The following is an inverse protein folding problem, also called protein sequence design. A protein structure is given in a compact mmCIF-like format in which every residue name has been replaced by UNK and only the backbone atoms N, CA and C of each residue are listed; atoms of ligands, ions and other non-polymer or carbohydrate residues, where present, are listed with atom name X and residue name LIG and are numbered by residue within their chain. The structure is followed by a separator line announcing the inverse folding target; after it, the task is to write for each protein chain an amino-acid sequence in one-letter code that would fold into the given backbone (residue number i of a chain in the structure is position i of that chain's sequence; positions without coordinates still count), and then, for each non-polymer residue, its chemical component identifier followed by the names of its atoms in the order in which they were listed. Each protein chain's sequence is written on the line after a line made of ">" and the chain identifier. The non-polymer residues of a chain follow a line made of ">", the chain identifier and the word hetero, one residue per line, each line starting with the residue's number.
data_IF_427408051445
#
_entry.id   IF_427408051445
#
_cell.length_a   1.000
_cell.length_b   1.000
_cell.length_c   1.000
_cell.angle_alpha   90.00
_cell.angle_beta   90.00
_cell.angle_gamma   90.00
#
_symmetry.space_group_name_H-M   'P 1'
#
loop_
_entity.id
_entity.type
_entity.pdbx_description
1 polymer ?
#
# COMPACT_ATOMS: atom_id res chain seq x y z
N UNK A 1 1.03 -45.16 -3.62
CA UNK A 1 0.89 -44.17 -4.56
C UNK A 1 1.73 -42.89 -3.71
N UNK A 2 2.65 -42.56 -3.86
CA UNK A 2 2.87 -41.07 -3.01
C UNK A 2 2.14 -39.57 -3.30
N UNK A 3 1.39 -39.65 -2.19
CA UNK A 3 0.95 -38.48 -2.31
C UNK A 3 1.54 -37.05 -2.96
N UNK A 4 1.68 -36.56 -3.87
CA UNK A 4 2.20 -35.59 -4.45
C UNK A 4 1.46 -34.08 -4.40
N UNK A 5 1.20 -34.10 -3.03
CA UNK A 5 0.18 -32.86 -2.85
C UNK A 5 0.45 -31.74 -2.59
N UNK A 6 1.83 -31.40 -2.11
CA UNK A 6 2.91 -30.12 -2.03
C UNK A 6 3.85 -30.04 -2.80
N UNK A 7 3.50 -29.07 -3.87
CA UNK A 7 4.34 -28.76 -4.96
C UNK A 7 4.53 -27.56 -4.25
N UNK A 8 5.93 -26.94 -4.00
CA UNK A 8 6.04 -25.74 -2.87
C UNK A 8 6.21 -24.09 -3.95
N UNK A 9 6.67 -24.59 -5.21
CA UNK A 9 6.23 -23.31 -6.39
C UNK A 9 5.14 -22.90 -6.47
N UNK A 10 3.92 -24.26 -6.83
CA UNK A 10 3.08 -23.94 -7.19
C UNK A 10 2.07 -23.16 -6.27
N UNK A 11 2.63 -23.61 -4.58
CA UNK A 11 1.87 -23.08 -3.21
C UNK A 11 2.73 -21.45 -3.84
N UNK A 12 3.59 -21.20 -3.86
CA UNK A 12 4.26 -19.69 -3.93
C UNK A 12 3.84 -18.93 -5.03
N UNK A 13 3.68 -19.47 -5.96
CA UNK A 13 2.47 -18.23 -6.82
C UNK A 13 1.31 -18.41 -6.78
N UNK A 14 0.29 -19.19 -6.34
CA UNK A 14 -0.44 -18.72 -5.53
C UNK A 14 -0.89 -17.65 -4.76
N UNK A 15 0.10 -17.92 -3.75
CA UNK A 15 0.37 -17.21 -2.51
C UNK A 15 0.62 -15.48 -3.29
N UNK A 16 1.39 -15.82 -4.19
CA UNK A 16 2.02 -14.10 -4.90
C UNK A 16 0.76 -13.41 -5.38
N UNK A 17 -0.40 -14.62 -6.45
CA UNK A 17 -1.30 -14.10 -7.14
C UNK A 17 -2.03 -13.58 -6.39
N UNK A 18 -2.34 -14.06 -4.74
CA UNK A 18 -3.36 -13.88 -4.02
C UNK A 18 -3.15 -12.37 -3.10
N UNK A 19 -1.52 -12.43 -2.66
CA UNK A 19 -0.96 -11.10 -2.05
C UNK A 19 -1.00 -10.01 -2.89
N UNK A 20 -1.21 -9.85 -4.22
CA UNK A 20 -1.47 -8.70 -5.37
C UNK A 20 -2.93 -8.39 -5.11
N UNK A 21 -3.86 -8.91 -4.89
CA UNK A 21 -5.32 -8.99 -4.70
C UNK A 21 -5.20 -8.40 -3.38
N UNK A 22 -5.07 -9.15 -2.21
CA UNK A 22 -5.05 -8.55 -0.60
C UNK A 22 -4.50 -6.98 -0.53
N UNK A 23 -3.34 -7.24 -0.75
CA UNK A 23 -2.95 -5.62 -1.13
C UNK A 23 -3.65 -4.34 -0.87
N UNK A 24 -3.21 -3.22 0.36
CA UNK A 24 -4.70 -2.34 -0.47
C UNK A 24 -3.56 -1.13 -0.62
N UNK A 25 -2.85 -0.80 0.35
CA UNK A 25 -1.49 0.63 0.14
C UNK A 25 -0.75 -0.31 -1.46
N UNK A 26 -0.17 -1.22 -1.16
CA UNK A 26 0.16 -2.08 -2.69
C UNK A 26 -0.51 -1.70 -3.75
N UNK A 27 -2.05 -1.80 -3.81
CA UNK A 27 -2.98 -1.48 -4.89
C UNK A 27 -2.66 -0.08 -5.43
N UNK A 28 -2.66 1.10 -4.59
CA UNK A 28 -2.20 2.66 -4.81
C UNK A 28 -0.99 2.98 -4.71
N UNK A 29 0.12 1.87 -4.24
CA UNK A 29 1.74 2.32 -4.49
C UNK A 29 2.00 1.30 -6.08
N UNK A 30 3.36 2.47 -6.73
CA UNK A 30 3.73 2.26 -7.92
C UNK A 30 4.67 0.83 -7.50
N UNK A 31 4.92 -0.03 -8.31
CA UNK A 31 5.62 -1.49 -8.03
C UNK A 31 6.99 -1.35 -8.98
N UNK A 32 7.77 -0.98 -7.98
CA UNK A 32 9.00 -0.40 -9.37
C UNK A 32 9.84 -1.94 -9.15
N UNK A 33 9.43 -3.41 -8.82
CA UNK A 33 10.35 -4.44 -9.13
C UNK A 33 10.79 -4.64 -10.42
N UNK A 34 10.00 -4.63 -11.35
CA UNK A 34 10.45 -4.36 -12.55
C UNK A 34 11.60 -3.42 -13.21
N UNK A 35 11.64 -2.24 -12.67
CA UNK A 35 12.85 -1.04 -12.97
C UNK A 35 13.96 -1.81 -12.77
N UNK A 36 13.67 -2.80 -11.67
CA UNK A 36 15.52 -2.58 -10.78
C UNK A 36 15.78 -4.13 -11.16
N UNK A 37 15.78 -4.65 -12.20
CA UNK A 37 16.23 -5.70 -12.47
C UNK A 37 17.74 -6.24 -11.54
N UNK A 38 18.73 -5.12 -11.33
CA UNK A 38 20.23 -5.47 -10.65
C UNK A 38 20.13 -5.62 -9.12
N UNK A 39 18.90 -4.84 -8.83
CA UNK A 39 19.22 -4.99 -7.61
C UNK A 39 18.78 -6.53 -7.19
N UNK A 40 18.04 -6.94 -7.41
CA UNK A 40 18.30 -8.24 -6.78
C UNK A 40 19.90 -9.41 -6.59
N UNK A 41 20.26 -8.35 -6.55
CA UNK A 41 21.90 -9.53 -6.04
C UNK A 41 22.53 -8.81 -5.42
N UNK A 42 22.68 -7.11 -4.44
CA UNK A 42 23.60 -7.35 -3.37
C UNK A 42 23.33 -5.84 -2.70
N UNK A 43 23.32 -6.06 -1.71
CA UNK A 43 22.79 -4.57 -0.58
C UNK A 43 21.86 -4.52 -0.28
N UNK A 44 21.97 -4.01 1.32
CA UNK A 44 21.18 -4.31 2.10
C UNK A 44 19.82 -2.96 2.13
N UNK A 45 20.21 -2.09 1.12
CA UNK A 45 19.48 -0.60 0.86
C UNK A 45 19.81 -0.97 -0.75
N UNK A 46 17.81 0.04 -1.03
CA UNK A 46 17.62 0.37 -2.38
C UNK A 46 17.55 1.98 -2.45
N UNK A 47 17.64 2.33 -3.63
CA UNK A 47 17.78 3.60 -4.43
C UNK A 47 16.60 3.81 -4.74
N UNK A 48 16.14 4.65 -4.42
CA UNK A 48 14.87 5.51 -4.86
C UNK A 48 15.33 6.88 -5.78
N UNK A 49 15.95 7.08 -7.28
CA UNK A 49 15.92 8.56 -7.70
C UNK A 49 14.72 9.31 -7.36
N UNK A 50 15.10 10.24 -6.85
CA UNK A 50 13.98 11.63 -7.01
C UNK A 50 15.09 12.83 -7.89
N UNK A 51 13.77 13.04 -8.66
CA UNK A 51 13.83 14.09 -9.80
C UNK A 51 13.24 15.51 -9.32
N UNK A 52 14.09 16.30 -8.80
CA UNK A 52 13.61 17.86 -8.55
C UNK A 52 13.32 18.52 -9.43
N UNK A 53 12.35 19.10 -9.80
CA UNK A 53 11.70 19.92 -10.60
C UNK A 53 12.91 21.73 -10.70
N UNK A 54 13.71 21.54 -11.45
CA UNK A 54 14.78 22.62 -11.04
C UNK A 54 14.75 23.65 -12.31
N UNK A 55 14.32 23.15 -13.48
CA UNK A 55 14.35 23.96 -14.94
C UNK A 55 13.08 24.87 -14.57
N UNK A 56 13.15 26.25 -14.99
CA UNK A 56 12.52 27.32 -15.31
C UNK A 56 12.71 27.63 -16.49
N UNK A 57 11.15 28.34 -16.99
CA UNK A 57 11.10 28.96 -18.20
C UNK A 57 11.40 30.14 -18.26
N UNK A 58 12.43 30.52 -19.24
CA UNK A 58 12.70 32.09 -18.75
C UNK A 58 12.16 32.45 -20.78
N UNK A 59 12.33 33.76 -20.80
CA UNK A 59 11.96 34.47 -21.40
C UNK A 59 13.15 35.04 -22.79
N UNK A 60 13.47 34.04 -23.39
CA UNK A 60 14.50 34.21 -24.54
C UNK A 60 14.42 35.49 -25.45
N UNK A 61 15.70 36.08 -25.20
CA UNK A 61 16.03 37.61 -25.76
C UNK A 61 17.15 36.86 -26.84
N UNK A 62 17.05 37.81 -28.03
CA UNK A 62 17.53 37.16 -29.15
C UNK A 62 19.10 37.92 -28.98
N UNK A 63 20.23 36.79 -28.85
CA UNK A 63 21.29 37.05 -28.42
C UNK A 63 22.11 36.42 -27.15
N UNK A 64 21.23 36.54 -26.14
CA UNK A 64 21.21 36.06 -24.67
C UNK A 64 21.18 34.67 -24.75
N UNK A 65 22.46 34.21 -24.18
CA UNK A 65 22.51 32.41 -23.66
C UNK A 65 21.50 31.77 -23.05
N UNK A 66 21.22 31.00 -23.06
CA UNK A 66 20.21 30.44 -21.76
C UNK A 66 20.97 29.78 -21.22
N UNK A 67 21.48 30.04 -19.35
CA UNK A 67 21.85 29.25 -18.53
C UNK A 67 21.13 27.98 -18.25
N UNK A 68 21.56 26.63 -18.51
CA UNK A 68 21.48 25.25 -18.44
C UNK A 68 21.30 25.18 -16.82
N UNK A 69 19.77 24.92 -16.44
CA UNK A 69 19.94 24.63 -14.78
C UNK A 69 20.26 22.96 -15.04
N UNK A 70 20.95 22.53 -13.76
CA UNK A 70 21.49 21.56 -13.51
C UNK A 70 20.48 20.72 -13.02
N UNK A 71 20.27 19.70 -13.66
CA UNK A 71 19.04 18.21 -13.40
C UNK A 71 19.78 17.77 -11.78
N UNK A 72 19.04 18.70 -10.60
CA UNK A 72 18.98 17.99 -9.19
C UNK A 72 18.65 17.02 -8.98
N UNK A 73 19.01 15.46 -8.74
CA UNK A 73 18.32 14.22 -8.31
C UNK A 73 18.97 14.21 -6.83
N UNK A 74 18.29 13.74 -6.04
CA UNK A 74 18.30 13.70 -5.12
C UNK A 74 18.07 12.29 -4.49
N UNK A 75 19.19 11.42 -4.27
CA UNK A 75 19.25 9.64 -3.82
C UNK A 75 17.84 9.45 -2.32
N UNK A 76 17.25 8.40 -2.66
CA UNK A 76 16.14 8.27 -1.24
C UNK A 76 16.44 7.03 -0.71
N UNK A 77 17.10 6.75 0.26
CA UNK A 77 17.66 4.90 0.57
C UNK A 77 16.55 4.41 1.14
N UNK A 78 16.22 3.37 0.67
CA UNK A 78 15.08 2.47 1.66
C UNK A 78 15.95 1.47 2.06
N UNK A 79 15.74 1.06 3.34
CA UNK A 79 16.20 -0.24 3.77
C UNK A 79 15.00 -1.78 3.66
N UNK A 80 16.10 -2.46 3.64
CA UNK A 80 15.54 -3.93 2.83
C UNK A 80 15.04 -4.65 3.78
N UNK A 81 13.82 -5.04 3.98
CA UNK A 81 13.25 -5.72 5.19
C UNK A 81 13.30 -7.54 5.21
N UNK A 82 13.40 -8.39 5.85
CA UNK A 82 13.36 -9.10 5.39
C UNK A 82 12.11 -10.19 6.02
N UNK A 83 10.92 -10.74 5.54
CA UNK A 83 9.83 -10.90 6.61
C UNK A 83 9.98 -12.43 6.39
N UNK A 84 9.26 -13.38 7.27
CA UNK A 84 8.75 -14.56 7.40
C UNK A 84 7.56 -14.96 8.24
N UNK A 85 6.50 -16.05 7.49
CA UNK A 85 6.07 -17.06 8.65
C UNK A 85 6.38 -18.19 8.36
N UNK A 86 5.86 -18.95 9.21
CA UNK A 86 6.03 -20.41 9.33
C UNK A 86 4.56 -21.22 10.22
N UNK A 87 4.23 -21.86 9.47
CA UNK A 87 3.20 -22.90 9.98
C UNK A 87 3.50 -24.45 10.49
N UNK A 88 3.17 -24.52 11.61
CA UNK A 88 3.49 -26.22 11.71
C UNK A 88 1.93 -26.98 11.76
N UNK A 89 2.01 -27.87 10.51
CA UNK A 89 1.02 -28.46 10.14
C UNK A 89 1.55 -30.59 10.82
N UNK A 90 0.39 -30.99 11.78
CA UNK A 90 0.90 -31.93 12.17
C UNK A 90 -0.15 -33.45 11.73
N UNK A 91 0.49 -34.15 11.35
CA UNK A 91 -0.06 -35.44 10.49
C UNK A 91 -1.49 -35.97 11.17
N UNK A 92 -1.85 -35.76 12.07
CA UNK A 92 -3.29 -35.93 12.63
C UNK A 92 -4.05 -35.32 11.74
N UNK A 93 -3.99 -33.48 11.80
CA UNK A 93 -4.65 -32.87 11.22
C UNK A 93 -4.92 -33.03 9.73
N UNK A 94 -3.58 -33.32 9.21
CA UNK A 94 -3.74 -33.50 7.65
C UNK A 94 -4.04 -34.50 7.67
N UNK A 95 -4.30 -35.58 8.20
CA UNK A 95 -5.90 -36.93 7.80
C UNK A 95 -6.87 -36.83 7.91
N UNK A 96 -7.00 -35.71 9.58
CA UNK A 96 -8.36 -35.38 9.77
C UNK A 96 -9.38 -34.44 8.87
N UNK A 97 -8.43 -33.37 7.71
CA UNK A 97 -8.80 -31.94 7.13
C UNK A 97 -8.45 -32.53 5.79
N UNK A 98 -9.23 -33.52 5.13
CA UNK A 98 -9.23 -33.51 3.63
C UNK A 98 -9.42 -32.13 2.75
N UNK A 99 -8.20 -31.69 2.18
CA UNK A 99 -8.05 -30.83 1.16
C UNK A 99 -8.41 -29.18 1.46
N UNK A 100 -9.51 -29.07 2.02
CA UNK A 100 -9.33 -27.81 2.87
C UNK A 100 -7.99 -26.59 3.13
N UNK A 101 -7.17 -27.84 3.68
CA UNK A 101 -6.34 -26.73 4.67
C UNK A 101 -5.22 -26.08 3.88
N UNK A 102 -4.92 -26.61 2.90
CA UNK A 102 -4.20 -25.93 1.61
C UNK A 102 -4.52 -24.41 1.80
N UNK A 103 -5.87 -23.96 1.30
CA UNK A 103 -6.15 -22.76 0.36
C UNK A 103 -6.24 -21.89 1.63
N UNK A 104 -6.53 -22.73 2.91
CA UNK A 104 -6.70 -21.95 3.94
C UNK A 104 -5.16 -21.29 4.12
N UNK A 105 -3.80 -21.97 4.34
CA UNK A 105 -2.93 -21.71 4.50
C UNK A 105 -2.57 -20.71 4.03
N UNK A 106 -2.89 -20.74 2.47
CA UNK A 106 -2.33 -19.83 1.61
C UNK A 106 -3.06 -18.40 1.25
N UNK A 107 -4.37 -19.03 2.23
CA UNK A 107 -5.09 -17.36 2.53
C UNK A 107 -4.45 -17.15 3.12
N UNK A 108 -4.47 -17.53 5.02
CA UNK A 108 -3.61 -17.25 6.05
C UNK A 108 -2.22 -16.12 5.90
N UNK A 109 -1.14 -16.92 4.76
CA UNK A 109 -0.09 -16.70 5.02
C UNK A 109 -0.17 -15.41 3.43
N UNK A 110 -1.16 -15.40 2.57
CA UNK A 110 -1.45 -14.09 2.09
C UNK A 110 -1.63 -12.72 2.75
N UNK A 111 -2.40 -13.19 3.34
CA UNK A 111 -3.29 -11.72 4.27
C UNK A 111 -2.40 -11.05 5.39
N UNK A 112 -1.47 -12.35 6.66
CA UNK A 112 -0.65 -12.04 7.25
C UNK A 112 0.76 -10.90 6.62
N UNK A 113 0.72 -11.52 5.54
CA UNK A 113 2.36 -10.62 4.86
C UNK A 113 1.59 -9.42 3.73
N UNK A 114 0.25 -9.53 3.24
CA UNK A 114 -0.09 -8.05 3.01
C UNK A 114 -0.29 -7.00 3.98
N UNK A 115 -0.90 -7.25 5.20
CA UNK A 115 -1.06 -6.85 6.34
C UNK A 115 0.25 -5.94 6.89
N UNK A 116 1.21 -6.90 7.00
CA UNK A 116 2.61 -6.35 6.87
C UNK A 116 3.07 -5.46 6.22
N UNK A 117 3.11 -5.76 4.72
CA UNK A 117 3.73 -4.78 3.75
C UNK A 117 2.74 -3.10 3.90
N UNK A 118 1.44 -3.75 4.10
CA UNK A 118 0.61 -2.56 3.93
C UNK A 118 1.13 -1.11 5.27
N UNK A 119 1.39 -2.11 6.58
CA UNK A 119 1.71 -1.79 7.63
C UNK A 119 2.71 -0.43 7.42
N UNK A 120 4.32 -1.33 6.83
CA UNK A 120 5.26 -0.63 6.34
C UNK A 120 4.84 0.67 5.52
N UNK A 121 4.03 0.38 4.58
CA UNK A 121 3.86 1.47 3.34
C UNK A 121 3.21 2.56 3.74
N UNK A 122 2.32 1.90 5.26
CA UNK A 122 1.53 3.73 6.03
C UNK A 122 2.58 4.11 7.06
N UNK A 123 3.66 3.18 7.31
CA UNK A 123 4.81 3.61 8.09
C UNK A 123 5.61 4.78 7.44
N UNK A 124 6.18 4.23 6.17
CA UNK A 124 6.75 5.18 5.43
C UNK A 124 6.43 6.96 5.05
N UNK A 125 5.04 6.50 4.87
CA UNK A 125 4.33 7.80 4.46
C UNK A 125 4.10 8.26 5.63
N UNK A 126 3.96 8.08 6.93
CA UNK A 126 3.93 8.87 8.43
C UNK A 126 5.45 9.28 8.76
N UNK A 127 6.51 8.66 7.86
CA UNK A 127 8.13 8.85 8.62
C UNK A 127 8.40 10.33 7.59
N UNK A 128 8.15 10.19 6.12
CA UNK A 128 8.64 11.13 5.49
C UNK A 128 7.71 12.30 4.93
N UNK A 129 6.05 12.26 5.00
CA UNK A 129 5.42 12.71 4.49
C UNK A 129 5.44 14.37 5.16
N UNK A 130 5.22 15.37 3.91
CA UNK A 130 5.35 16.99 4.72
C UNK A 130 4.28 17.40 4.92
N UNK A 131 2.50 17.06 4.02
CA UNK A 131 1.54 17.52 4.54
C UNK A 131 0.87 16.77 5.60
N UNK A 132 0.67 17.47 6.66
CA UNK A 132 0.25 16.93 7.98
C UNK A 132 -1.02 17.67 8.09
N UNK A 133 -2.40 17.49 8.32
CA UNK A 133 -3.63 18.17 8.79
C UNK A 133 -3.89 17.33 10.04
N UNK A 134 -4.17 17.91 10.95
CA UNK A 134 -4.33 17.62 12.45
C UNK A 134 -5.77 18.06 13.07
N UNK A 135 -6.83 17.74 12.76
CA UNK A 135 -7.76 17.74 13.60
C UNK A 135 -8.45 16.91 15.22
N UNK A 136 -8.19 18.02 16.15
CA UNK A 136 -8.93 17.76 17.29
C UNK A 136 -10.18 17.32 17.63
N UNK A 137 -10.09 16.62 18.67
CA UNK A 137 -12.00 16.79 18.71
C UNK A 137 -12.89 16.17 18.01
N UNK A 138 -12.82 15.74 16.68
CA UNK A 138 -14.01 15.19 16.13
C UNK A 138 -14.29 14.15 15.79
N UNK A 139 -15.09 13.35 15.62
CA UNK A 139 -15.94 12.17 15.67
C UNK A 139 -16.01 11.05 14.35
N UNK A 140 -15.62 12.36 13.40
CA UNK A 140 -15.89 11.75 12.16
C UNK A 140 -15.06 12.95 10.94
N UNK A 141 -14.55 12.34 9.63
CA UNK A 141 -14.07 13.49 8.32
C UNK A 141 -15.26 14.24 8.34
N UNK A 142 -14.95 15.16 7.50
CA UNK A 142 -15.89 16.09 7.14
C UNK A 142 -15.97 15.98 5.67
N UNK A 143 -16.22 16.48 3.94
CA UNK A 143 -15.71 17.14 3.22
C UNK A 143 -15.23 18.41 3.07
N UNK A 144 -15.58 19.32 3.82
CA UNK A 144 -14.73 20.56 3.64
C UNK A 144 -13.25 20.37 4.31
N UNK A 145 -13.16 19.23 5.15
CA UNK A 145 -11.51 19.09 5.98
C UNK A 145 -10.77 17.98 4.59
N UNK A 146 -11.31 17.24 3.72
CA UNK A 146 -11.33 16.37 2.95
C UNK A 146 -10.36 17.65 1.67
N UNK A 147 -11.70 18.45 1.29
CA UNK A 147 -11.28 19.52 0.45
C UNK A 147 -9.99 20.41 0.85
N UNK A 148 -9.89 21.21 2.15
CA UNK A 148 -8.38 21.71 2.36
C UNK A 148 -7.83 21.02 2.57
N UNK A 149 -7.51 19.34 2.62
CA UNK A 149 -6.54 18.31 2.49
C UNK A 149 -5.81 18.77 0.97
N UNK A 150 -7.08 18.51 0.16
CA UNK A 150 -6.46 18.37 -1.32
C UNK A 150 -5.95 19.87 -1.57
N UNK A 151 -6.41 21.07 -0.95
CA UNK A 151 -5.82 22.28 -1.64
C UNK A 151 -4.25 22.39 -1.25
N UNK A 152 -3.41 21.60 -0.52
CA UNK A 152 -2.74 21.77 -0.27
C UNK A 152 -1.70 21.06 -1.62
N UNK A 153 -2.63 20.72 -2.22
CA UNK A 153 -1.74 20.11 -3.81
C UNK A 153 -1.91 21.14 -5.18
N UNK A 154 -2.34 22.54 -4.19
CA UNK A 154 -2.75 23.76 -5.55
C UNK A 154 -3.06 23.31 -7.01
N UNK A 155 -2.72 23.78 -7.51
CA UNK A 155 -2.95 23.21 -9.13
C UNK A 155 -2.81 21.84 -9.57
N UNK A 156 -2.00 21.22 -9.13
CA UNK A 156 -1.86 19.75 -9.62
C UNK A 156 -3.23 19.06 -8.86
N UNK A 157 -4.42 19.39 -8.38
CA UNK A 157 -5.21 18.34 -7.42
C UNK A 157 -6.30 17.63 -8.76
N UNK A 158 -5.63 17.46 -10.16
CA UNK A 158 -6.21 16.37 -10.87
C UNK A 158 -6.61 15.51 -10.37
N UNK A 159 -7.95 15.22 -10.79
CA UNK A 159 -8.43 13.62 -10.27
C UNK A 159 -7.91 12.20 -10.71
N UNK A 160 -7.62 12.87 -12.02
CA UNK A 160 -6.72 11.60 -12.47
C UNK A 160 -5.34 11.62 -12.32
N UNK A 161 -4.65 12.45 -11.16
CA UNK A 161 -3.71 12.60 -10.66
C UNK A 161 -3.40 11.80 -9.49
N UNK A 162 -4.14 11.38 -8.69
CA UNK A 162 -4.90 10.71 -7.56
C UNK A 162 -4.94 9.37 -7.71
N UNK A 163 -4.42 8.51 -6.94
CA UNK A 163 -4.09 7.26 -6.78
C UNK A 163 -5.49 6.46 -6.38
N UNK A 164 -5.61 7.14 -5.05
CA UNK A 164 -6.53 6.67 -4.13
C UNK A 164 -6.66 7.36 -2.78
N UNK A 165 -7.78 7.34 -2.36
CA UNK A 165 -7.90 7.65 -0.63
C UNK A 165 -8.18 6.52 0.23
N UNK A 166 -6.93 6.77 0.93
CA UNK A 166 -6.93 5.16 2.20
C UNK A 166 -7.79 5.76 2.94
N UNK A 167 -8.61 5.12 3.70
CA UNK A 167 -9.37 5.20 4.68
C UNK A 167 -9.54 3.94 6.14
N UNK A 168 -9.59 4.39 7.33
CA UNK A 168 -9.90 3.52 8.49
C UNK A 168 -11.45 3.05 8.55
N UNK A 169 -11.83 1.70 8.63
CA UNK A 169 -13.08 1.20 8.53
C UNK A 169 -14.13 2.08 10.06
N UNK A 170 -13.32 2.65 10.89
CA UNK A 170 -14.45 3.46 12.06
C UNK A 170 -14.68 4.63 11.16
N UNK A 171 -14.08 5.20 10.40
CA UNK A 171 -14.69 6.57 9.44
C UNK A 171 -15.35 6.16 8.75
N UNK A 172 -16.01 5.02 7.65
CA UNK A 172 -16.79 4.74 6.87
C UNK A 172 -18.17 5.69 6.44
N UNK A 173 -19.07 5.01 8.27
CA UNK A 173 -20.35 6.21 8.08
C UNK A 173 -20.22 7.34 7.93
N UNK A 174 -18.95 7.90 8.59
CA UNK A 174 -18.93 9.17 7.84
C UNK A 174 -18.63 9.69 6.09
N UNK A 175 -18.17 8.93 5.75
CA UNK A 175 -17.41 8.80 3.95
C UNK A 175 -19.02 8.63 3.58
N UNK A 176 -19.66 7.67 4.14
CA UNK A 176 -21.16 7.17 3.16
C UNK A 176 -22.53 8.26 3.52
N UNK A 177 -22.43 9.21 4.91
CA UNK A 177 -22.82 10.43 5.02
C UNK A 177 -22.99 11.55 4.14
N UNK A 178 -21.61 11.37 3.17
CA UNK A 178 -21.55 12.75 3.03
C UNK A 178 -22.50 12.74 1.81
N UNK A 179 -22.78 13.88 1.11
CA UNK A 179 -23.45 14.34 0.03
C UNK A 179 -22.97 14.18 -1.29
N UNK A 180 -21.20 14.78 -1.48
CA UNK A 180 -20.35 15.06 -2.09
C UNK A 180 -19.99 12.74 -2.73
N UNK A 181 -20.25 12.10 -1.55
CA UNK A 181 -19.89 10.59 -2.24
C UNK A 181 -21.32 9.87 -2.06
N UNK A 182 -22.42 10.53 -2.58
CA UNK A 182 -24.33 9.72 -2.36
C UNK A 182 -24.31 10.08 -3.44
N UNK A 183 -24.45 11.35 -3.78
CA UNK A 183 -24.75 12.37 -4.98
C UNK A 183 -23.86 11.20 -6.40
N UNK A 184 -25.23 10.94 -7.43
CA UNK A 184 -24.68 10.11 -8.35
C UNK A 184 -23.88 11.27 -9.36
N UNK A 185 -24.50 12.79 -9.46
CA UNK A 185 -23.90 13.53 -9.90
C UNK A 185 -22.60 14.44 -9.86
N UNK A 186 -22.45 14.56 -8.35
CA UNK A 186 -21.15 14.80 -7.49
C UNK A 186 -19.93 13.59 -8.15
N UNK A 187 -19.81 12.41 -8.07
CA UNK A 187 -19.25 11.47 -8.00
C UNK A 187 -18.88 10.87 -8.85
N UNK A 188 -19.24 11.59 -10.46
CA UNK A 188 -18.86 11.40 -12.03
C UNK A 188 -19.02 9.79 -12.20
N UNK A 189 -19.92 9.06 -11.10
CA UNK A 189 -19.97 7.84 -11.24
C UNK A 189 -21.04 7.14 -11.95
N UNK A 190 -21.46 6.05 -12.63
CA UNK A 190 -22.93 4.97 -13.24
C UNK A 190 -22.76 3.94 -11.93
N UNK A 191 -21.69 3.75 -11.41
CA UNK A 191 -22.11 2.81 -10.13
C UNK A 191 -22.38 3.14 -9.29
N UNK A 192 -23.19 2.57 -8.10
CA UNK A 192 -23.47 3.28 -6.86
C UNK A 192 -22.56 3.16 -5.54
N UNK A 193 -22.22 3.80 -4.90
CA UNK A 193 -20.87 3.75 -3.78
C UNK A 193 -21.59 3.31 -2.22
N UNK A 194 -21.27 2.96 -1.33
CA UNK A 194 -21.29 2.34 -0.84
C UNK A 194 -21.32 0.72 -0.23
N UNK A 195 -21.20 -0.28 -1.92
CA UNK A 195 -20.98 -1.18 -1.78
C UNK A 195 -19.40 -1.35 -1.92
N UNK A 196 -18.77 -2.21 -0.77
CA UNK A 196 -17.48 -2.63 -0.77
C UNK A 196 -17.05 -3.42 -1.67
N UNK A 197 -16.25 -3.43 -2.58
CA UNK A 197 -15.67 -4.61 -3.54
C UNK A 197 -14.16 -4.32 -3.62
N UNK A 198 -14.09 -5.41 -3.77
CA UNK A 198 -11.94 -5.31 -3.30
C UNK A 198 -11.54 -4.28 -2.29
N UNK A 199 -12.37 -3.91 -1.22
CA UNK A 199 -11.97 -2.61 -0.16
C UNK A 199 -12.36 -1.87 -0.77
N UNK A 200 -12.44 -1.02 -2.04
CA UNK A 200 -12.92 -0.03 -2.62
C UNK A 200 -14.34 0.33 -1.75
N UNK A 201 -15.01 1.39 -1.20
CA UNK A 201 -16.26 1.46 -0.58
C UNK A 201 -16.80 2.20 -1.76
N UNK A 202 -16.43 3.13 -2.72
CA UNK A 202 -16.84 4.14 -3.49
C UNK A 202 -15.93 5.28 -4.01
N UNK A 203 -16.15 6.17 -4.33
CA UNK A 203 -15.73 7.16 -5.39
C UNK A 203 -16.09 8.77 -4.48
N UNK A 204 -14.88 9.50 -4.11
CA UNK A 204 -15.02 10.75 -3.66
C UNK A 204 -14.19 11.79 -4.71
N UNK A 205 -15.31 12.74 -5.56
CA UNK A 205 -15.20 13.36 -6.74
C UNK A 205 -14.64 12.42 -7.61
N UNK A 206 -14.96 11.72 -8.01
CA UNK A 206 -14.25 10.34 -9.15
C UNK A 206 -12.44 10.22 -8.03
N UNK A 207 -12.07 10.15 -7.07
CA UNK A 207 -10.90 9.26 -6.21
C UNK A 207 -11.67 8.35 -5.85
N UNK A 208 -11.21 7.19 -6.04
CA UNK A 208 -11.57 5.81 -5.64
C UNK A 208 -11.02 5.95 -3.78
N UNK A 209 -11.77 5.78 -3.05
CA UNK A 209 -12.22 5.36 -1.51
C UNK A 209 -11.79 3.82 -1.24
N UNK A 210 -10.73 3.96 -0.81
CA UNK A 210 -10.58 1.95 -0.15
C UNK A 210 -10.18 1.95 0.98
N UNK A 211 -11.14 1.10 1.52
CA UNK A 211 -10.95 0.81 2.70
C UNK A 211 -10.09 0.07 3.71
N UNK A 212 -8.96 0.10 4.69
CA UNK A 212 -8.36 -0.78 4.88
C UNK A 212 -8.06 -0.39 6.67
N UNK A 213 -7.84 -1.30 7.67
CA UNK A 213 -7.29 -0.69 8.95
C UNK A 213 -5.52 -1.18 8.98
N UNK A 214 -5.27 -1.60 8.02
CA UNK A 214 -3.68 -1.42 8.04
C UNK A 214 -2.98 -0.45 8.31
N UNK A 215 -2.62 0.10 9.02
CA UNK A 215 -1.53 1.37 9.22
C UNK A 215 -2.61 2.42 9.55
N UNK A 216 -3.50 2.46 9.32
CA UNK A 216 -4.48 3.25 9.35
C UNK A 216 -5.38 4.07 10.53
N UNK A 217 -4.68 3.64 11.93
CA UNK A 217 -5.00 3.78 13.01
C UNK A 217 -3.80 3.92 14.31
N UNK A 218 -3.59 5.04 14.72
CA UNK A 218 -2.71 4.77 15.96
C UNK A 218 -3.73 4.92 17.64
N UNK A 219 -3.38 3.84 17.82
CA UNK A 219 -3.46 3.36 19.06
C UNK A 219 -3.32 4.22 20.67
N UNK A 220 -1.57 5.29 19.74
CA UNK A 220 -1.36 5.72 21.30
C UNK A 220 -2.38 6.87 21.30
N UNK A 221 -2.83 7.79 20.28
CA UNK A 221 -3.31 9.11 20.02
C UNK A 221 -4.82 8.38 20.25
N UNK A 222 -5.42 7.49 19.83
CA UNK A 222 -6.75 7.52 19.26
C UNK A 222 -7.13 7.90 18.05
N UNK A 223 -6.09 8.22 16.99
CA UNK A 223 -6.39 8.67 15.80
C UNK A 223 -6.35 7.64 15.04
N UNK A 224 -7.69 8.10 13.94
CA UNK A 224 -8.21 7.69 12.60
C UNK A 224 -7.18 8.53 11.70
N UNK A 225 -6.39 7.64 10.78
CA UNK A 225 -5.24 8.80 9.49
C UNK A 225 -6.51 8.04 8.32
N UNK A 226 -5.84 9.29 7.63
CA UNK A 226 -7.17 9.33 6.20
C UNK A 226 -5.82 9.75 5.29
N UNK A 227 -5.47 8.71 4.14
CA UNK A 227 -4.62 8.84 3.22
C UNK A 227 -5.07 9.53 2.32
N UNK A 228 -4.39 10.55 1.65
CA UNK A 228 -4.57 11.12 0.04
C UNK A 228 -3.40 11.21 -0.56
N UNK A 229 -3.49 9.85 -1.80
CA UNK A 229 -1.95 9.47 -2.32
C UNK A 229 -2.32 10.04 -3.64
N UNK A 230 -1.27 10.75 -4.64
CA UNK A 230 -1.48 10.48 -5.91
C UNK A 230 -0.91 9.31 -6.17
N UNK A 231 -0.44 9.28 -7.55
CA UNK A 231 -0.08 8.63 -8.35
C UNK A 231 1.61 8.16 -8.28
N UNK A 232 2.06 7.09 -8.25
CA UNK A 232 3.55 7.31 -7.97
C UNK A 232 4.25 7.78 -6.87
N UNK A 233 3.61 7.85 -6.36
CA UNK A 233 4.27 8.72 -4.90
C UNK A 233 4.67 7.81 -3.62
N UNK A 234 4.21 7.06 -3.53
CA UNK A 234 4.18 5.84 -2.87
C UNK A 234 4.90 4.36 -3.55
N UNK A 235 5.88 4.24 -3.51
CA UNK A 235 6.57 2.98 -3.95
C UNK A 235 6.80 1.85 -3.37
N UNK A 236 6.87 0.40 -3.37
CA UNK A 236 7.26 -0.70 -2.88
C UNK A 236 8.15 -1.74 -4.23
N UNK A 237 9.65 -2.43 -4.18
CA UNK A 237 10.50 -3.60 -4.74
C UNK A 237 10.25 -4.61 -3.71
N UNK A 238 9.89 -5.83 -4.36
CA UNK A 238 10.42 -7.13 -4.12
C UNK A 238 12.13 -7.51 -4.92
N UNK A 239 12.73 -7.18 -3.65
CA UNK A 239 14.17 -8.06 -4.13
C UNK A 239 14.04 -9.63 -4.04
N UNK A 240 13.23 -10.51 -3.21
CA UNK A 240 13.11 -11.46 -3.72
C UNK A 240 11.25 -11.90 -3.37
N UNK A 241 10.19 -12.37 -4.43
CA UNK A 241 9.41 -12.68 -4.10
C UNK A 241 8.78 -13.67 -2.75
N UNK A 242 7.53 -13.98 -2.70
CA UNK A 242 6.88 -14.87 -1.50
C UNK A 242 7.76 -16.11 -2.26
N UNK A 243 8.73 -16.48 -1.23
CA UNK A 243 9.06 -18.25 -0.97
C UNK A 243 8.64 -19.36 0.06
N UNK A 244 8.13 -20.30 -0.52
CA UNK A 244 8.09 -21.41 0.45
C UNK A 244 8.89 -22.35 0.12
N UNK A 245 9.20 -22.47 1.61
CA UNK A 245 10.11 -23.71 2.30
C UNK A 245 9.46 -24.93 2.78
N UNK A 246 9.44 -25.98 2.73
CA UNK A 246 8.86 -27.04 3.82
C UNK A 246 9.79 -27.84 4.53
N UNK A 247 9.75 -27.82 5.60
CA UNK A 247 10.24 -29.02 6.35
C UNK A 247 9.70 -29.76 7.27
N UNK A 248 10.47 -31.28 6.86
CA UNK A 248 9.97 -32.53 8.05
C UNK A 248 10.03 -32.77 8.71
N UNK A 249 9.46 -32.65 10.35
CA UNK A 249 9.87 -33.02 11.58
C UNK A 249 9.57 -33.72 11.55
N UNK A 250 10.45 -35.07 11.44
CA UNK A 250 9.99 -36.17 11.76
C UNK A 250 9.43 -37.10 13.32
N UNK A 251 10.62 -36.46 14.10
CA UNK A 251 10.24 -36.53 15.83
C UNK A 251 9.13 -36.07 16.30
N UNK A 252 8.13 -34.61 15.81
CA UNK A 252 7.15 -34.25 16.30
C UNK A 252 5.95 -34.50 15.11
N UNK A 253 5.86 -35.76 14.43
CA UNK A 253 5.14 -35.96 12.91
C UNK A 253 4.22 -35.13 12.42
N UNK A 254 5.63 -33.86 12.30
CA UNK A 254 4.79 -32.65 11.86
C UNK A 254 5.36 -32.12 10.62
N UNK A 255 4.89 -31.22 9.82
CA UNK A 255 5.60 -30.57 8.77
C UNK A 255 5.50 -28.96 8.91
N UNK A 256 6.21 -28.60 8.84
CA UNK A 256 6.67 -26.71 8.91
C UNK A 256 6.95 -26.40 7.49
N UNK A 257 5.66 -25.16 7.58
CA UNK A 257 6.28 -24.58 5.58
C UNK A 257 6.49 -23.06 6.68
N UNK A 258 7.31 -22.33 5.57
CA UNK A 258 7.98 -21.46 5.79
C UNK A 258 7.95 -20.45 4.45
N UNK A 259 7.31 -19.52 4.78
CA UNK A 259 7.15 -18.52 3.98
C UNK A 259 8.17 -17.07 4.55
N UNK A 260 8.54 -16.83 2.65
CA UNK A 260 9.83 -15.69 3.64
C UNK A 260 9.46 -14.82 2.51
N UNK A 261 10.19 -13.54 1.93
CA UNK A 261 9.87 -12.36 1.04
C UNK A 261 11.21 -11.21 1.89
N UNK A 262 11.74 -10.52 0.80
CA UNK A 262 12.49 -9.78 0.85
C UNK A 262 12.05 -8.17 0.15
N UNK A 263 11.71 -7.52 0.36
CA UNK A 263 10.88 -6.08 0.15
C UNK A 263 11.25 -5.25 0.74
N UNK A 264 11.31 -3.70 -0.30
CA UNK A 264 11.28 -2.73 0.61
C UNK A 264 10.17 -1.78 0.17
N UNK A 265 9.81 -0.34 1.05
CA UNK A 265 8.66 0.36 0.96
C UNK A 265 9.43 1.64 1.15
N UNK A 266 9.02 2.80 0.11
CA UNK A 266 9.65 4.31 0.40
C UNK A 266 8.36 4.76 -0.08
N UNK A 267 8.24 6.26 0.63
CA UNK A 267 7.58 7.45 -0.06
C UNK A 267 8.47 8.25 -1.22
N UNK A 268 8.25 8.25 -2.43
CA UNK A 268 9.10 8.32 -3.66
C UNK A 268 8.70 10.26 -3.65
N UNK A 269 7.37 10.40 -3.54
CA UNK A 269 7.29 11.94 -3.45
C UNK A 269 6.40 12.64 -2.10
N UNK A 270 7.54 13.16 -1.35
CA UNK A 270 6.96 13.59 0.10
C UNK A 270 5.79 14.89 -0.09
N UNK A 271 5.83 15.05 -0.94
CA UNK A 271 4.59 15.98 -1.10
C UNK A 271 3.54 15.56 -1.99
N UNK A 272 3.36 13.82 -2.32
CA UNK A 272 2.07 13.74 -2.84
C UNK A 272 1.66 12.97 -1.99
N UNK A 273 1.66 12.80 -0.87
CA UNK A 273 0.65 12.72 0.13
C UNK A 273 0.09 13.71 1.52
N UNK A 274 -0.81 13.78 1.45
CA UNK A 274 -1.74 14.58 2.51
C UNK A 274 -2.03 13.12 3.74
N UNK A 275 -1.56 13.31 4.94
CA UNK A 275 -2.33 12.96 6.05
C UNK A 275 -3.46 13.70 7.14
N UNK A 276 -4.59 12.72 6.26
CA UNK A 276 -5.44 13.72 7.52
C UNK A 276 -5.50 13.09 8.96
N UNK A 277 -5.30 13.62 10.30
CA UNK A 277 -5.57 12.91 11.54
C UNK A 277 -7.08 13.19 12.17
N UNK A 278 -7.69 12.12 12.57
CA UNK A 278 -9.13 12.25 13.27
C UNK A 278 -9.00 11.61 14.46
N UNK A 279 -9.15 11.89 15.56
CA UNK A 279 -9.56 11.63 17.30
C UNK A 279 -11.09 10.89 17.04
N UNK A 280 -11.36 9.59 17.25
CA UNK A 280 -11.89 8.78 17.34
C UNK A 280 -12.32 8.00 18.52
N UNK A 281 -13.65 7.88 19.35
CA UNK A 281 -13.86 7.67 20.50
C UNK A 281 -14.16 6.22 20.54
#
# INVERSE_FOLDING_TARGET
>A
MANTIFIPEIFADAVNEKLNTTLRFGGVAFDATSLVPEIKTAGDTMHFPKIKRTAKVENVVKGTALTPAELDMSDSTAEIKYIGSAFRIFDKDKAQVKGVLQDKIVSQVSDEMAKTIDSDLSSAIDKDVVFKSAVANATGITSAELQTAMDNFGDNADTDSFAGIMINSKLRSAFVNMPEFTSTALTYQTNGNGIVKNGCIGYYLGIPVIMTNNGTFDDTKKECKTYIIKKDALGYVFQKNITLEESRQALLLATDIVASSLYATKLIDDTGVVICRKTVA
#
